data_IF_564076144847
#
_entry.id   IF_564076144847
#
_cell.length_a   1.000
_cell.length_b   1.000
_cell.length_c   1.000
_cell.angle_alpha   90.00
_cell.angle_beta   90.00
_cell.angle_gamma   90.00
#
_symmetry.space_group_name_H-M   'P 1'
#
loop_
_entity.id
_entity.type
_entity.pdbx_description
1 polymer ?
#
# COMPACT_ATOMS: atom_id res chain seq x y z
N UNK A 1 45.15 5.06 11.20
CA UNK A 1 45.38 6.32 11.08
C UNK A 1 44.53 6.97 9.63
N UNK A 2 43.53 7.52 9.77
CA UNK A 2 42.72 8.05 10.68
C UNK A 2 41.33 7.75 11.68
N UNK A 3 41.33 8.25 12.96
CA UNK A 3 40.06 8.11 13.45
C UNK A 3 39.38 8.88 13.67
N UNK A 4 37.93 9.20 13.34
CA UNK A 4 37.22 10.42 14.07
C UNK A 4 35.75 9.57 14.33
N UNK A 5 36.03 9.49 16.18
CA UNK A 5 34.60 8.97 16.33
C UNK A 5 33.55 10.30 16.80
N UNK A 6 32.77 9.82 17.19
CA UNK A 6 32.00 10.84 18.00
C UNK A 6 30.65 11.71 17.43
N UNK A 7 29.24 11.11 17.35
CA UNK A 7 28.43 10.88 18.73
C UNK A 7 27.69 9.67 18.52
N UNK A 8 27.95 9.30 19.60
CA UNK A 8 26.66 8.00 19.96
C UNK A 8 25.52 8.89 20.66
N UNK A 9 24.06 8.59 19.29
CA UNK A 9 22.75 9.21 20.71
C UNK A 9 22.31 7.39 21.53
N UNK A 10 22.16 8.17 22.89
CA UNK A 10 22.47 7.67 24.14
C UNK A 10 20.63 6.77 23.76
N UNK A 11 20.69 5.95 24.08
CA UNK A 11 19.54 5.20 24.03
C UNK A 11 19.08 5.51 25.88
N UNK A 12 17.57 6.14 26.33
CA UNK A 12 17.77 6.42 27.39
C UNK A 12 16.34 5.80 27.74
N UNK A 13 15.98 5.09 28.07
CA UNK A 13 15.35 4.00 29.14
C UNK A 13 13.73 4.60 29.41
N UNK A 14 12.75 4.03 28.49
CA UNK A 14 11.78 3.86 29.48
C UNK A 14 11.50 2.36 28.88
N UNK A 15 11.52 1.20 29.37
CA UNK A 15 11.07 -0.04 28.55
C UNK A 15 9.61 -0.67 29.56
N UNK A 16 9.19 -1.30 29.31
CA UNK A 16 7.19 -1.63 29.07
C UNK A 16 6.30 -0.55 28.82
N UNK A 17 6.04 -0.95 27.38
CA UNK A 17 4.50 -1.55 27.19
C UNK A 17 4.09 -2.37 25.98
N UNK A 18 4.45 -3.71 26.14
CA UNK A 18 3.67 -4.58 25.52
C UNK A 18 2.67 -4.19 24.05
N UNK A 19 3.83 -5.26 23.54
CA UNK A 19 2.92 -6.04 22.66
C UNK A 19 1.51 -5.91 21.71
N UNK A 20 1.78 -6.19 20.51
CA UNK A 20 1.20 -7.07 19.43
C UNK A 20 0.97 -5.98 17.83
N UNK A 21 2.11 -6.99 17.49
CA UNK A 21 2.67 -7.19 15.81
C UNK A 21 1.60 -7.09 15.11
N UNK A 22 1.86 -6.88 14.06
CA UNK A 22 1.41 -7.69 12.32
C UNK A 22 0.97 -5.94 11.48
N UNK A 23 1.99 -5.87 10.36
CA UNK A 23 1.31 -4.96 9.43
C UNK A 23 2.50 -5.19 8.15
N UNK A 24 2.41 -6.74 7.88
CA UNK A 24 3.34 -7.01 6.98
C UNK A 24 3.23 -6.84 4.83
N UNK A 25 2.14 -6.76 4.51
CA UNK A 25 2.24 -6.85 3.13
C UNK A 25 1.53 -5.46 2.19
N UNK A 26 1.46 -4.27 3.35
CA UNK A 26 1.27 -3.31 2.59
C UNK A 26 2.40 -2.07 2.76
N UNK A 27 3.31 -2.35 3.63
CA UNK A 27 4.74 -2.25 3.96
C UNK A 27 5.86 -2.08 2.61
N UNK A 28 5.61 -3.43 1.51
CA UNK A 28 6.88 -3.31 0.56
C UNK A 28 6.71 -2.83 -0.45
N UNK A 29 5.65 -1.95 -0.77
CA UNK A 29 5.36 -0.93 -1.77
C UNK A 29 5.50 0.36 -1.48
N UNK A 30 5.52 1.02 -0.20
CA UNK A 30 5.83 2.04 0.27
C UNK A 30 7.34 2.70 0.60
N UNK A 31 7.90 1.77 0.44
CA UNK A 31 9.29 1.90 0.62
C UNK A 31 9.80 1.74 -0.62
N UNK A 32 9.40 1.82 -1.79
CA UNK A 32 10.02 2.72 -2.70
C UNK A 32 10.07 3.87 -3.39
N UNK A 33 9.26 4.81 -1.73
CA UNK A 33 9.00 6.48 -2.07
C UNK A 33 9.54 7.09 -1.09
N UNK A 34 10.69 6.70 -0.89
CA UNK A 34 11.76 7.49 0.60
C UNK A 34 12.90 8.30 -0.13
N UNK A 35 12.94 8.02 -1.66
CA UNK A 35 14.21 7.71 -2.07
C UNK A 35 14.50 8.22 -3.46
N UNK A 36 13.32 8.87 -3.99
CA UNK A 36 13.42 9.49 -5.35
C UNK A 36 13.64 10.88 -5.74
N UNK A 37 14.91 11.59 -4.69
CA UNK A 37 15.75 12.29 -5.51
C UNK A 37 16.63 12.19 -6.05
N UNK A 38 17.52 12.60 -6.80
CA UNK A 38 18.91 12.50 -7.47
C UNK A 38 20.09 13.28 -6.42
N UNK A 39 20.01 12.75 -5.13
CA UNK A 39 21.27 13.04 -4.19
C UNK A 39 22.17 12.24 -4.17
N UNK A 40 23.41 12.10 -4.97
CA UNK A 40 24.82 11.64 -4.56
C UNK A 40 24.68 10.15 -3.71
N UNK A 41 23.45 9.31 -3.68
CA UNK A 41 23.56 7.77 -2.84
C UNK A 41 22.46 7.13 -3.83
N UNK A 42 22.86 6.79 -5.17
CA UNK A 42 22.00 6.08 -6.48
C UNK A 42 22.44 4.49 -6.01
N UNK A 43 23.73 3.96 -5.15
CA UNK A 43 23.81 3.02 -5.22
C UNK A 43 23.43 2.21 -3.77
N UNK A 44 22.87 2.81 -3.06
CA UNK A 44 22.26 2.53 -1.81
C UNK A 44 20.86 2.07 -2.08
N UNK A 45 20.26 2.92 -3.27
CA UNK A 45 18.89 2.67 -3.75
C UNK A 45 18.46 1.29 -4.39
N UNK A 46 19.88 1.31 -5.12
CA UNK A 46 19.40 0.10 -6.39
C UNK A 46 19.70 -1.08 -5.67
N UNK A 47 20.45 -1.12 -4.37
CA UNK A 47 21.00 -2.16 -3.64
C UNK A 47 19.69 -2.26 -2.91
N UNK A 48 18.99 -1.40 -2.07
CA UNK A 48 17.70 -1.54 -1.58
C UNK A 48 16.40 -2.04 -2.18
N UNK A 49 16.17 -1.64 -3.53
CA UNK A 49 15.40 -1.97 -4.53
C UNK A 49 15.38 -3.73 -4.46
N UNK A 50 16.53 -3.95 -5.14
CA UNK A 50 17.01 -5.39 -5.46
C UNK A 50 16.97 -6.11 -3.73
N UNK A 51 17.27 -5.93 -2.99
CA UNK A 51 17.35 -6.40 -1.30
C UNK A 51 15.71 -7.17 -1.56
N UNK A 52 14.35 -5.84 -1.37
CA UNK A 52 13.20 -5.89 -1.27
C UNK A 52 12.93 -6.88 -2.27
N UNK A 53 12.86 -6.88 -3.47
CA UNK A 53 12.90 -7.57 -4.69
C UNK A 53 13.36 -9.05 -4.34
N UNK A 54 14.69 -9.09 -3.97
CA UNK A 54 14.92 -10.43 -3.51
C UNK A 54 14.07 -11.17 -2.62
N UNK A 55 13.66 -10.37 -1.30
CA UNK A 55 13.12 -11.01 0.15
C UNK A 55 11.69 -11.49 -0.40
N UNK A 56 11.04 -10.48 -1.67
CA UNK A 56 9.39 -10.85 -1.92
C UNK A 56 9.69 -12.17 -2.51
N UNK A 57 10.81 -12.20 -3.26
CA UNK A 57 10.88 -13.48 -4.58
C UNK A 57 11.07 -14.51 -3.43
N UNK A 58 12.07 -14.74 -2.56
CA UNK A 58 12.62 -15.73 -1.65
C UNK A 58 11.58 -16.13 -0.90
N UNK A 59 10.70 -14.98 -0.03
CA UNK A 59 10.46 -14.70 1.57
C UNK A 59 9.07 -14.92 0.85
N UNK A 60 8.32 -14.62 0.12
CA UNK A 60 6.68 -14.33 0.28
C UNK A 60 6.20 -15.29 -0.88
N UNK A 61 7.23 -15.46 -1.78
CA UNK A 61 5.93 -15.92 -3.34
C UNK A 61 5.75 -17.57 -2.55
N UNK A 62 6.46 -18.11 -2.33
CA UNK A 62 6.39 -19.49 -1.87
C UNK A 62 5.20 -19.60 -0.68
N UNK A 63 4.53 -19.07 -0.26
CA UNK A 63 3.63 -18.82 0.64
C UNK A 63 3.01 -18.57 0.30
N UNK A 64 2.28 -17.44 -1.04
CA UNK A 64 0.78 -16.84 -1.33
C UNK A 64 -0.10 -17.42 -1.33
N UNK A 65 -0.02 -18.61 -2.22
CA UNK A 65 -0.75 -19.99 -2.64
C UNK A 65 -1.42 -20.39 -1.10
N UNK A 66 -0.67 -20.90 -0.24
CA UNK A 66 -0.75 -20.93 1.14
C UNK A 66 -2.07 -20.17 1.92
N UNK A 67 -0.95 -18.74 1.99
CA UNK A 67 -1.98 -17.71 2.85
C UNK A 67 -3.31 -17.26 2.10
N UNK A 68 -3.39 -17.42 0.96
CA UNK A 68 -4.60 -17.24 -0.22
C UNK A 68 -5.92 -17.68 -0.02
N UNK A 69 -5.22 -19.68 -0.08
CA UNK A 69 -6.26 -20.33 0.44
C UNK A 69 -6.81 -20.38 1.98
N UNK A 70 -5.93 -20.16 2.96
CA UNK A 70 -5.93 -19.66 4.42
C UNK A 70 -6.54 -18.88 4.88
N UNK A 71 -6.90 -17.78 4.05
CA UNK A 71 -6.80 -16.18 4.26
C UNK A 71 -6.21 -15.70 5.70
N UNK A 72 -5.12 -15.86 5.35
CA UNK A 72 -4.15 -16.10 6.42
C UNK A 72 -2.81 -15.37 5.89
N UNK A 73 -2.32 -14.60 7.05
CA UNK A 73 -0.55 -14.50 6.96
C UNK A 73 0.15 -15.53 7.54
N UNK A 74 1.22 -15.90 6.64
CA UNK A 74 2.03 -16.98 7.35
C UNK A 74 2.97 -16.15 8.87
N UNK A 75 3.11 -16.72 9.88
CA UNK A 75 3.98 -16.43 11.34
C UNK A 75 5.21 -15.65 10.63
N UNK A 76 5.66 -16.82 10.11
CA UNK A 76 7.10 -16.75 9.34
C UNK A 76 7.49 -15.28 8.58
N UNK A 77 6.66 -15.25 7.75
CA UNK A 77 6.67 -13.78 6.87
C UNK A 77 6.52 -12.75 7.36
N UNK A 78 5.32 -12.76 8.51
CA UNK A 78 5.33 -11.63 9.50
C UNK A 78 6.50 -11.68 10.31
N UNK A 79 7.21 -12.33 10.90
CA UNK A 79 8.19 -12.49 11.77
C UNK A 79 9.61 -11.82 11.51
N UNK A 80 9.76 -12.27 9.79
CA UNK A 80 11.10 -11.70 8.86
C UNK A 80 11.21 -10.72 8.46
N UNK A 81 9.33 -10.32 8.53
CA UNK A 81 9.24 -8.54 7.78
C UNK A 81 9.48 -7.69 9.02
N UNK A 82 9.82 -7.84 10.25
CA UNK A 82 10.08 -7.25 11.00
C UNK A 82 11.77 -7.60 12.00
N UNK A 83 12.16 -8.76 11.29
CA UNK A 83 13.96 -9.20 11.21
C UNK A 83 14.68 -8.11 10.46
N UNK A 84 14.15 -8.28 9.12
CA UNK A 84 14.31 -7.43 7.95
C UNK A 84 14.41 -5.77 8.31
N UNK A 85 13.38 -5.15 9.28
CA UNK A 85 13.16 -4.27 9.37
C UNK A 85 12.53 -3.36 8.52
N UNK A 86 11.86 -3.92 7.54
CA UNK A 86 11.27 -3.93 5.92
C UNK A 86 9.48 -3.01 6.74
N UNK A 87 9.09 -3.42 8.04
CA UNK A 87 7.97 -3.41 8.61
C UNK A 87 7.71 -1.99 9.54
N UNK A 88 9.23 -1.68 10.06
CA UNK A 88 9.85 -0.78 10.99
C UNK A 88 10.05 0.84 9.90
N UNK A 89 10.25 0.89 8.99
CA UNK A 89 10.82 1.65 7.48
C UNK A 89 9.93 2.80 7.77
N UNK A 90 8.81 3.21 8.29
CA UNK A 90 7.47 4.22 8.15
C UNK A 90 6.95 3.76 9.64
N UNK A 91 7.15 5.20 10.29
CA UNK A 91 6.20 5.31 11.52
C UNK A 91 5.19 4.57 11.69
N UNK A 92 4.06 4.44 12.65
CA UNK A 92 3.00 3.50 12.31
C UNK A 92 2.01 4.51 12.24
N UNK A 93 0.51 3.88 11.96
CA UNK A 93 -0.61 4.46 11.41
C UNK A 93 -1.28 4.94 10.66
N UNK A 94 -1.19 4.22 9.32
CA UNK A 94 -1.68 4.29 8.08
C UNK A 94 -2.99 3.49 8.81
N UNK A 95 -4.41 4.02 9.53
CA UNK A 95 -5.48 3.82 9.96
C UNK A 95 -6.65 4.15 9.49
N UNK A 96 -6.81 3.22 8.65
CA UNK A 96 -8.24 3.85 7.37
C UNK A 96 -9.39 3.32 8.63
N UNK A 97 -10.51 4.30 8.76
CA UNK A 97 -11.50 4.43 9.33
C UNK A 97 -12.58 5.51 9.62
N UNK A 98 -13.14 5.00 8.73
CA UNK A 98 -14.64 5.49 8.66
C UNK A 98 -15.26 5.40 10.11
N UNK A 99 -15.07 6.56 11.41
CA UNK A 99 -15.55 5.45 12.83
C UNK A 99 -16.70 6.74 12.84
N UNK A 100 -17.55 5.97 13.27
CA UNK A 100 -19.22 7.04 13.97
C UNK A 100 -18.93 5.99 15.51
N UNK A 101 -17.91 7.19 16.07
CA UNK A 101 -17.90 7.11 17.55
C UNK A 101 -18.91 7.61 18.02
N UNK A 102 -19.97 7.05 18.88
CA UNK A 102 -20.50 8.42 19.69
C UNK A 102 -19.73 8.21 20.74
N UNK A 103 -19.10 9.25 21.19
CA UNK A 103 -18.53 9.84 22.83
C UNK A 103 -19.54 9.80 23.63
N UNK A 104 -19.85 9.17 24.75
CA UNK A 104 -19.78 9.29 25.97
C UNK A 104 -19.11 9.49 27.24
N UNK A 105 -19.05 10.69 27.24
CA UNK A 105 -17.68 11.22 28.26
C UNK A 105 -18.22 11.25 29.33
N UNK A 106 -17.53 10.36 30.65
CA UNK A 106 -18.55 10.56 31.91
C UNK A 106 -17.41 11.66 32.66
N UNK A 107 -18.35 12.58 33.20
CA UNK A 107 -17.46 13.63 33.71
C UNK A 107 -16.78 12.79 35.42
N UNK A 108 -15.58 12.84 35.54
CA UNK A 108 -15.10 12.20 36.43
C UNK A 108 -14.17 10.96 36.46
N UNK A 109 -13.72 10.76 35.62
CA UNK A 109 -13.03 9.26 35.85
C UNK A 109 -11.51 9.13 34.66
N UNK A 110 -10.52 8.24 35.19
CA UNK A 110 -9.52 8.34 34.39
C UNK A 110 -9.55 7.24 33.08
N UNK A 111 -10.87 7.45 32.54
CA UNK A 111 -11.33 6.39 31.54
C UNK A 111 -12.47 6.76 30.24
N UNK A 112 -12.05 6.88 29.08
CA UNK A 112 -12.87 6.79 28.33
C UNK A 112 -14.18 5.77 28.05
N UNK A 113 -15.19 5.75 27.55
CA UNK A 113 -15.92 4.71 27.02
C UNK A 113 -16.56 5.04 25.45
N UNK A 114 -16.08 3.93 24.92
CA UNK A 114 -16.13 3.99 23.38
C UNK A 114 -17.39 2.85 23.11
N UNK A 115 -18.02 3.76 22.36
CA UNK A 115 -19.19 2.80 22.18
C UNK A 115 -19.34 2.99 20.34
N UNK A 116 -18.97 2.07 19.42
CA UNK A 116 -18.51 2.33 17.92
C UNK A 116 -18.85 0.63 17.21
N UNK A 117 -19.56 0.82 15.94
CA UNK A 117 -19.29 -0.27 15.23
C UNK A 117 -18.43 0.17 14.17
N UNK A 118 -17.42 -0.24 13.99
CA UNK A 118 -16.17 -1.05 13.05
C UNK A 118 -16.60 -2.14 11.73
N UNK A 119 -16.27 -1.67 10.66
CA UNK A 119 -16.50 -2.78 9.39
C UNK A 119 -15.02 -2.57 8.63
N UNK A 120 -15.05 -3.82 7.93
CA UNK A 120 -13.83 -3.66 7.16
C UNK A 120 -12.57 -3.34 7.56
N UNK A 121 -12.29 -3.25 8.83
CA UNK A 121 -11.00 -3.63 9.69
C UNK A 121 -9.76 -5.04 8.79
N UNK A 122 -8.84 -4.28 8.30
CA UNK A 122 -7.67 -5.34 7.70
C UNK A 122 -7.18 -6.31 8.55
N UNK A 123 -6.15 -5.31 9.74
CA UNK A 123 -5.67 -6.23 10.87
C UNK A 123 -6.67 -6.96 11.90
N UNK A 124 -7.92 -6.83 11.94
CA UNK A 124 -8.42 -7.37 13.10
C UNK A 124 -9.28 -8.73 12.29
N UNK A 125 -9.10 -8.74 10.93
CA UNK A 125 -9.66 -10.07 10.10
C UNK A 125 -8.11 -11.00 10.10
N UNK A 126 -7.66 -10.72 9.99
CA UNK A 126 -6.16 -11.39 10.15
C UNK A 126 -5.86 -11.85 11.54
N UNK A 127 -6.92 -11.27 12.52
CA UNK A 127 -6.56 -12.09 14.10
C UNK A 127 -7.84 -12.96 13.87
N UNK A 128 -8.70 -13.19 13.05
CA UNK A 128 -9.55 -14.15 12.87
C UNK A 128 -10.58 -12.72 13.61
N UNK A 129 -10.90 -11.82 13.59
CA UNK A 129 -11.88 -11.13 14.88
C UNK A 129 -12.93 -10.05 13.66
N UNK A 130 -13.90 -11.24 13.28
CA UNK A 130 -14.86 -10.20 12.94
C UNK A 130 -15.61 -9.35 13.67
N UNK A 131 -15.48 -8.60 13.76
CA UNK A 131 -15.72 -7.03 14.53
C UNK A 131 -16.88 -6.85 14.53
N UNK A 132 -17.90 -7.36 14.82
CA UNK A 132 -18.94 -6.57 15.25
C UNK A 132 -19.08 -6.10 17.13
N UNK A 133 -18.24 -5.40 17.09
CA UNK A 133 -18.25 -4.87 18.27
C UNK A 133 -19.70 -3.78 18.98
N UNK A 134 -20.87 -4.79 19.47
CA UNK A 134 -21.87 -4.04 20.38
C UNK A 134 -21.41 -3.80 21.79
N UNK A 135 -20.59 -3.39 22.36
CA UNK A 135 -20.00 -3.19 23.67
C UNK A 135 -18.61 -1.77 23.96
N UNK A 136 -19.26 -1.47 25.52
CA UNK A 136 -18.50 -0.55 25.66
C UNK A 136 -17.15 -0.63 25.82
N UNK A 137 -16.16 -0.21 25.11
CA UNK A 137 -15.23 -0.60 25.83
C UNK A 137 -14.38 0.48 26.59
N UNK A 138 -13.72 0.50 27.90
CA UNK A 138 -12.52 1.16 28.41
C UNK A 138 -11.53 1.71 28.28
N UNK A 139 -10.89 2.66 27.95
CA UNK A 139 -10.37 3.05 26.80
C UNK A 139 -9.35 4.22 28.40
N UNK A 140 -7.87 3.90 29.06
CA UNK A 140 -7.54 4.56 29.35
C UNK A 140 -7.07 6.10 29.07
N UNK A 141 -7.11 7.20 29.70
CA UNK A 141 -6.80 8.40 29.28
C UNK A 141 -5.54 8.72 28.35
N UNK A 142 -4.56 8.08 29.37
CA UNK A 142 -3.12 7.83 29.08
C UNK A 142 -2.82 7.51 27.52
N UNK A 143 -4.01 6.50 27.08
CA UNK A 143 -3.82 5.96 25.57
C UNK A 143 -4.90 6.94 24.32
N UNK A 144 -5.56 7.59 24.51
CA UNK A 144 -5.73 8.84 23.95
C UNK A 144 -4.27 9.52 23.50
N UNK A 145 -4.45 9.32 21.75
CA UNK A 145 -3.56 9.87 21.34
C UNK A 145 -3.65 11.31 20.63
N UNK A 146 -3.14 12.14 20.77
CA UNK A 146 -3.04 14.14 20.59
C UNK A 146 -4.18 14.53 21.57
N UNK A 147 -4.77 15.78 21.29
CA UNK A 147 -5.43 16.27 21.98
C UNK A 147 -6.92 15.99 21.48
N UNK A 148 -7.97 15.50 22.42
CA UNK A 148 -9.70 15.59 22.61
C UNK A 148 -10.13 16.04 21.45
N UNK A 149 -10.77 15.76 20.21
CA UNK A 149 -11.39 16.73 19.26
C UNK A 149 -10.97 16.97 18.16
N UNK A 150 -9.37 16.71 18.12
CA UNK A 150 -8.45 16.81 16.51
C UNK A 150 -8.64 15.44 16.32
N UNK A 151 -8.76 14.14 16.62
CA UNK A 151 -8.97 12.58 15.41
C UNK A 151 -9.44 12.72 14.44
N UNK A 152 -9.86 13.51 13.70
CA UNK A 152 -10.48 13.63 12.57
C UNK A 152 -8.60 14.82 11.75
N UNK A 153 -8.72 15.53 12.31
CA UNK A 153 -7.29 16.07 11.47
C UNK A 153 -6.43 15.32 11.39
N UNK A 154 -5.75 14.91 12.67
CA UNK A 154 -4.52 13.61 12.73
C UNK A 154 -4.74 12.94 11.61
N UNK A 155 -6.44 11.62 11.59
CA UNK A 155 -6.83 10.84 10.86
C UNK A 155 -6.27 11.54 9.43
N UNK A 156 -7.09 12.61 8.94
CA UNK A 156 -7.03 12.77 7.61
C UNK A 156 -5.52 13.31 6.96
N UNK A 157 -4.60 13.98 7.92
CA UNK A 157 -3.12 14.11 7.48
C UNK A 157 -2.79 12.72 7.30
N UNK A 158 -2.93 11.33 7.79
CA UNK A 158 -2.36 10.46 7.51
C UNK A 158 -2.66 9.91 6.57
N UNK A 159 -3.84 9.67 6.06
CA UNK A 159 -4.28 9.10 5.12
C UNK A 159 -3.73 10.15 3.69
N UNK A 160 -3.34 11.19 3.68
CA UNK A 160 -3.40 11.61 2.49
C UNK A 160 -1.47 11.31 2.25
N UNK A 161 -0.73 10.96 3.47
CA UNK A 161 0.72 10.19 3.36
C UNK A 161 0.27 8.72 2.65
N UNK A 162 -0.69 7.82 2.94
CA UNK A 162 -1.37 6.60 2.96
C UNK A 162 -1.67 6.88 1.16
N UNK A 163 -2.25 7.54 0.98
CA UNK A 163 -2.24 7.87 -1.04
C UNK A 163 -1.64 7.08 -1.33
N UNK A 164 -0.28 7.45 -1.44
CA UNK A 164 1.28 7.78 -1.76
C UNK A 164 1.65 6.29 -1.91
N UNK A 165 1.37 5.51 -0.56
CA UNK A 165 1.17 4.22 -0.81
C UNK A 165 0.47 3.33 -1.19
N UNK A 166 -0.71 3.62 -1.36
CA UNK A 166 -1.60 2.95 -2.04
C UNK A 166 -1.40 2.57 -3.72
N UNK A 167 -1.10 4.16 -4.02
CA UNK A 167 -0.66 4.08 -5.68
C UNK A 167 0.94 3.59 -6.25
N UNK A 168 1.94 3.62 -5.08
CA UNK A 168 2.72 2.79 -5.51
C UNK A 168 2.21 0.77 -5.34
N UNK A 169 1.19 0.52 -4.70
CA UNK A 169 0.93 -0.59 -3.99
C UNK A 169 0.31 -1.48 -5.17
N UNK A 170 -0.72 -0.46 -6.25
CA UNK A 170 -1.36 -0.78 -6.79
C UNK A 170 -0.76 -0.83 -8.43
N UNK A 171 0.57 -0.22 -8.31
CA UNK A 171 1.55 -0.21 -9.12
C UNK A 171 2.96 -1.17 -9.35
N UNK A 172 2.61 -1.80 -8.39
CA UNK A 172 3.54 -2.91 -8.20
C UNK A 172 3.08 -4.60 -8.18
N UNK A 173 1.55 -4.36 -7.94
CA UNK A 173 0.50 -5.26 -8.11
C UNK A 173 0.33 -5.46 -9.90
N UNK A 174 0.07 -4.33 -10.39
CA UNK A 174 -0.18 -4.22 -11.83
C UNK A 174 1.01 -4.93 -12.72
N UNK A 175 2.50 -4.60 -12.00
CA UNK A 175 3.66 -5.14 -12.62
C UNK A 175 4.04 -5.92 -13.00
N UNK A 176 3.92 -7.23 -11.18
CA UNK A 176 3.64 -8.11 -11.13
C UNK A 176 3.05 -9.18 -12.33
N UNK A 177 1.53 -8.72 -12.55
CA UNK A 177 0.73 -9.63 -12.79
C UNK A 177 1.59 -9.19 -14.46
N UNK A 178 1.69 -7.87 -15.15
CA UNK A 178 2.49 -8.09 -16.43
C UNK A 178 3.28 -8.64 -16.72
N UNK A 179 4.62 -8.72 -15.52
CA UNK A 179 5.74 -9.15 -15.65
C UNK A 179 5.05 -11.07 -15.99
N UNK A 180 4.47 -11.61 -15.74
CA UNK A 180 4.00 -13.01 -15.63
C UNK A 180 3.15 -12.91 -16.98
N UNK A 181 2.59 -12.21 -17.48
CA UNK A 181 1.65 -12.18 -18.01
C UNK A 181 2.31 -12.35 -19.63
N UNK A 182 3.07 -11.52 -20.16
CA UNK A 182 3.57 -10.91 -20.97
C UNK A 182 4.91 -12.19 -21.93
N UNK A 183 6.15 -12.47 -20.57
CA UNK A 183 6.40 -14.00 -20.68
C UNK A 183 5.77 -15.09 -21.35
N UNK A 184 4.64 -15.15 -20.47
CA UNK A 184 3.46 -16.47 -21.18
C UNK A 184 2.81 -16.04 -23.08
N UNK A 185 2.76 -14.88 -23.22
CA UNK A 185 2.51 -14.69 -24.91
C UNK A 185 3.50 -14.60 -25.54
N UNK A 186 4.85 -14.48 -24.89
CA UNK A 186 6.33 -14.86 -25.86
C UNK A 186 6.03 -16.46 -25.93
N UNK A 187 5.94 -17.42 -25.15
CA UNK A 187 5.97 -18.90 -25.29
C UNK A 187 4.93 -19.62 -26.10
N UNK A 188 3.84 -19.20 -25.74
CA UNK A 188 2.60 -19.38 -26.13
C UNK A 188 2.29 -19.36 -27.69
N UNK A 189 2.19 -20.48 -28.92
CA UNK A 189 1.93 -20.59 -30.01
C UNK A 189 0.58 -20.35 -30.48
N UNK A 190 0.17 -19.86 -31.36
CA UNK A 190 -1.11 -19.88 -32.14
C UNK A 190 -1.20 -19.53 -33.38
N UNK A 191 -1.71 -20.25 -34.24
CA UNK A 191 -1.66 -20.00 -35.65
C UNK A 191 -0.62 -19.56 -36.50
N UNK A 192 0.52 -20.77 -35.75
CA UNK A 192 1.92 -20.23 -36.46
C UNK A 192 2.95 -19.67 -35.84
N UNK A 193 2.48 -18.81 -35.06
CA UNK A 193 3.75 -17.77 -34.59
C UNK A 193 2.79 -17.61 -33.12
N UNK A 194 3.94 -16.61 -32.18
CA UNK A 194 3.93 -16.49 -30.76
C UNK A 194 3.04 -15.15 -30.81
N UNK A 195 1.99 -15.46 -29.37
CA UNK A 195 0.50 -14.60 -29.30
C UNK A 195 1.48 -13.02 -29.07
N UNK A 196 2.83 -13.17 -28.70
CA UNK A 196 3.00 -11.81 -28.95
C UNK A 196 3.33 -11.21 -30.16
N UNK A 197 3.36 -11.73 -31.38
CA UNK A 197 3.72 -11.29 -32.27
C UNK A 197 2.67 -10.92 -33.90
N UNK A 198 1.31 -11.45 -32.79
CA UNK A 198 0.70 -10.39 -33.36
C UNK A 198 0.26 -8.84 -33.33
N UNK A 199 0.28 -8.21 -34.15
CA UNK A 199 0.16 -6.61 -34.19
C UNK A 199 -0.96 -6.10 -33.29
N UNK A 200 -1.87 -6.85 -32.72
CA UNK A 200 -2.96 -6.31 -31.92
C UNK A 200 -2.60 -7.03 -30.75
N UNK A 201 -1.83 -7.36 -30.26
CA UNK A 201 -1.51 -8.03 -29.32
C UNK A 201 -0.43 -6.90 -28.71
N UNK A 202 0.46 -6.92 -29.73
CA UNK A 202 1.92 -5.79 -29.45
C UNK A 202 1.16 -4.62 -29.41
N UNK A 203 0.40 -4.07 -29.95
CA UNK A 203 -0.19 -2.27 -28.99
C UNK A 203 -1.22 -2.67 -27.76
N UNK A 204 -2.07 -3.62 -27.76
CA UNK A 204 -2.30 -3.80 -26.32
C UNK A 204 -1.33 -3.42 -25.00
N UNK A 205 -0.17 -4.43 -25.19
CA UNK A 205 1.19 -4.58 -24.46
C UNK A 205 1.46 -3.11 -24.32
N UNK A 206 1.78 -2.47 -25.50
CA UNK A 206 2.56 -1.63 -25.31
C UNK A 206 2.01 -0.18 -24.81
N UNK A 207 0.50 -0.37 -25.27
CA UNK A 207 -0.73 0.96 -24.34
C UNK A 207 -0.11 0.66 -22.71
N UNK A 208 -0.63 -0.66 -22.54
CA UNK A 208 -0.24 -0.81 -21.02
C UNK A 208 0.90 -0.87 -20.53
N UNK A 209 1.81 -0.97 -21.00
CA UNK A 209 3.24 -0.83 -20.51
C UNK A 209 3.94 0.79 -20.22
N UNK A 210 2.94 1.75 -21.59
CA UNK A 210 3.18 2.95 -21.09
C UNK A 210 2.26 3.69 -20.22
N UNK A 211 1.04 3.39 -19.53
CA UNK A 211 0.23 3.50 -18.30
C UNK A 211 0.61 2.78 -16.93
N UNK A 212 1.19 1.80 -17.21
CA UNK A 212 1.77 1.68 -15.81
C UNK A 212 3.00 2.68 -15.75
N UNK A 213 4.15 2.97 -16.86
CA UNK A 213 5.32 4.19 -16.73
C UNK A 213 4.29 5.29 -16.19
N UNK A 214 3.42 5.84 -17.16
CA UNK A 214 2.79 6.98 -16.19
C UNK A 214 2.21 7.07 -15.13
N UNK A 215 1.73 6.05 -14.61
CA UNK A 215 1.18 5.49 -12.87
C UNK A 215 2.67 5.83 -12.19
N UNK A 216 4.01 4.61 -12.77
CA UNK A 216 5.14 4.90 -12.10
C UNK A 216 5.59 7.03 -12.02
N UNK A 217 5.68 7.30 -12.75
CA UNK A 217 5.68 8.72 -12.54
C UNK A 217 4.94 9.71 -11.61
N UNK A 218 3.49 9.50 -11.70
CA UNK A 218 3.12 10.71 -10.65
C UNK A 218 3.29 10.23 -9.57
N UNK A 219 3.17 8.36 -9.41
CA UNK A 219 3.25 7.92 -7.94
C UNK A 219 4.73 8.86 -7.00
N UNK A 220 5.78 8.52 -7.78
CA UNK A 220 7.33 9.34 -8.07
C UNK A 220 6.90 10.55 -7.20
N UNK A 221 6.52 11.26 -8.25
CA UNK A 221 6.50 12.74 -7.96
C UNK A 221 5.43 12.94 -7.08
N UNK A 222 4.46 12.44 -6.55
CA UNK A 222 3.68 12.65 -5.90
C UNK A 222 4.88 12.51 -4.10
N UNK A 223 5.28 11.55 -4.24
CA UNK A 223 6.68 10.82 -3.08
C UNK A 223 7.35 12.28 -2.93
N UNK A 224 7.89 12.51 -4.28
CA UNK A 224 9.38 13.68 -4.25
C UNK A 224 8.21 15.02 -3.94
N UNK A 225 7.37 15.13 -4.18
CA UNK A 225 6.99 16.62 -3.47
C UNK A 225 6.58 16.60 -1.93
N UNK A 226 6.16 15.26 -1.21
CA UNK A 226 6.29 15.11 -0.15
C UNK A 226 7.45 15.53 0.42
N UNK A 227 8.73 14.94 0.67
CA UNK A 227 10.03 14.96 0.96
C UNK A 227 10.63 16.11 0.24
N UNK A 228 10.32 16.98 -0.35
CA UNK A 228 10.66 18.15 -0.55
C UNK A 228 9.69 18.89 0.50
N UNK A 229 8.83 18.59 1.16
CA UNK A 229 8.21 19.67 2.06
C UNK A 229 7.09 20.60 0.93
N UNK A 230 6.85 20.36 -0.23
CA UNK A 230 5.59 21.05 -1.15
C UNK A 230 4.16 20.35 -0.81
N UNK A 231 3.68 21.01 -1.16
CA UNK A 231 2.36 20.63 -1.25
C UNK A 231 1.97 19.67 -2.16
N UNK A 232 1.62 18.38 -1.95
CA UNK A 232 1.67 16.81 -2.55
C UNK A 232 -0.02 16.77 -2.85
N UNK A 233 -0.82 17.18 -1.78
CA UNK A 233 -2.16 16.44 -1.91
C UNK A 233 -2.77 16.08 -3.41
N UNK A 234 -3.21 17.01 -4.08
CA UNK A 234 -3.75 16.79 -5.04
C UNK A 234 -2.64 16.18 -6.55
N UNK A 235 -0.87 15.72 -5.94
CA UNK A 235 -0.73 14.84 -6.47
C UNK A 235 -0.81 13.34 -6.15
N UNK A 236 -0.94 13.29 -4.92
CA UNK A 236 -1.36 12.01 -4.27
C UNK A 236 -2.61 11.56 -4.29
N UNK A 237 -4.06 12.14 -4.78
CA UNK A 237 -4.82 11.87 -5.07
C UNK A 237 -4.76 10.86 -6.46
N UNK A 238 -4.02 12.32 -7.45
CA UNK A 238 -3.69 11.85 -8.95
C UNK A 238 -3.16 10.56 -8.95
N UNK A 239 -2.10 9.73 -8.30
CA UNK A 239 -1.25 8.85 -8.27
C UNK A 239 -1.76 7.81 -7.76
N UNK A 240 -2.76 7.81 -6.48
CA UNK A 240 -3.61 6.71 -6.06
C UNK A 240 -4.78 6.55 -6.91
N UNK A 241 -5.47 7.53 -7.33
CA UNK A 241 -6.63 7.29 -8.79
C UNK A 241 -6.03 6.40 -9.81
N UNK A 242 -4.98 7.34 -10.40
CA UNK A 242 -4.68 7.03 -11.81
C UNK A 242 -4.21 5.12 -11.82
N UNK A 243 -3.34 4.83 -10.67
CA UNK A 243 -2.38 3.86 -10.54
C UNK A 243 -3.48 2.58 -10.04
N UNK A 244 -5.04 2.90 -9.29
CA UNK A 244 -5.82 2.09 -9.21
C UNK A 244 -6.57 1.79 -10.22
N UNK A 245 -6.51 2.54 -11.73
CA UNK A 245 -7.32 2.37 -12.77
C UNK A 245 -6.43 1.39 -13.37
N UNK A 246 -5.42 1.91 -13.52
CA UNK A 246 -4.36 1.17 -14.42
C UNK A 246 -4.76 -0.09 -14.02
N UNK A 247 -4.53 -0.35 -12.76
CA UNK A 247 -4.16 -1.97 -11.98
C UNK A 247 -4.93 -2.53 -12.57
N UNK A 248 -6.52 -2.02 -12.26
CA UNK A 248 -7.65 -2.88 -13.01
C UNK A 248 -7.54 -3.23 -14.62
N UNK A 249 -7.46 -2.28 -15.20
CA UNK A 249 -7.14 -2.15 -16.77
C UNK A 249 -6.41 -3.48 -17.21
N UNK A 250 -5.07 -3.46 -16.33
CA UNK A 250 -3.06 -4.13 -16.73
C UNK A 250 -3.69 -5.66 -16.33
N UNK A 251 -4.68 -6.02 -15.04
CA UNK A 251 -4.56 -7.35 -14.34
C UNK A 251 -5.70 -7.89 -15.41
N UNK A 252 -6.96 -7.47 -15.78
CA UNK A 252 -8.18 -7.91 -16.60
C UNK A 252 -7.30 -8.38 -18.37
N UNK A 253 -6.58 -7.14 -18.83
CA UNK A 253 -5.81 -7.37 -19.82
C UNK A 253 -5.00 -8.91 -19.75
N UNK A 254 -3.78 -8.74 -18.54
CA UNK A 254 -3.27 -9.92 -18.64
C UNK A 254 -4.21 -11.33 -18.63
N UNK A 255 -5.40 -11.22 -17.72
CA UNK A 255 -5.78 -12.46 -18.35
C UNK A 255 -6.61 -12.82 -19.45
N UNK A 256 -6.51 -11.65 -20.16
CA UNK A 256 -7.51 -11.80 -22.16
C UNK A 256 -6.43 -12.57 -21.95
N UNK A 257 -5.09 -12.04 -21.70
CA UNK A 257 -3.55 -12.16 -23.07
C UNK A 257 -3.24 -13.71 -22.64
N UNK A 258 -3.50 -14.35 -21.20
CA UNK A 258 -3.10 -15.84 -21.00
C UNK A 258 -4.58 -16.99 -21.40
N UNK A 259 -5.43 -16.01 -21.85
CA UNK A 259 -6.79 -16.78 -22.41
C UNK A 259 -7.52 -17.54 -20.69
N UNK A 260 -8.04 -18.84 -21.36
CA UNK A 260 -8.45 -19.82 -20.14
C UNK A 260 -7.71 -19.88 -18.79
N UNK A 261 -5.97 -19.97 -19.14
CA UNK A 261 -5.81 -20.40 -18.63
C UNK A 261 -5.56 -19.33 -16.94
N UNK A 262 -5.56 -18.14 -17.57
CA UNK A 262 -5.50 -16.76 -16.85
C UNK A 262 -6.36 -16.64 -15.85
N UNK A 263 -7.35 -17.40 -15.97
CA UNK A 263 -8.35 -17.74 -15.09
C UNK A 263 -8.32 -18.95 -13.74
N UNK A 264 -7.68 -19.49 -14.42
CA UNK A 264 -6.85 -21.23 -13.14
C UNK A 264 -6.33 -20.58 -12.06
N UNK A 265 -6.12 -21.43 -11.37
CA UNK A 265 -5.01 -20.86 -10.19
C UNK A 265 -3.67 -21.51 -10.38
N UNK A 266 -3.68 -22.01 -11.34
CA UNK A 266 -1.91 -22.54 -11.68
C UNK A 266 -1.07 -21.31 -11.82
N UNK A 267 -1.64 -20.13 -12.37
CA UNK A 267 -0.68 -18.96 -12.66
C UNK A 267 -1.60 -18.31 -11.82
N UNK A 268 -1.09 -17.42 -11.55
CA UNK A 268 -0.99 -16.44 -10.25
C UNK A 268 -2.15 -15.03 -10.67
N UNK A 269 -2.52 -14.93 -11.64
CA UNK A 269 -2.90 -14.00 -12.85
C UNK A 269 -4.43 -13.34 -11.87
N UNK A 270 -5.31 -14.67 -11.52
CA UNK A 270 -6.41 -14.75 -11.23
C UNK A 270 -6.45 -13.82 -9.70
N UNK A 271 -5.44 -13.90 -9.35
CA UNK A 271 -5.02 -13.57 -7.91
C UNK A 271 -4.56 -11.85 -7.90
N UNK A 272 -4.30 -11.42 -8.73
CA UNK A 272 -3.83 -9.84 -8.99
C UNK A 272 -5.19 -9.56 -9.33
N UNK A 273 -5.78 -10.11 -10.05
CA UNK A 273 -7.09 -9.70 -10.55
C UNK A 273 -7.87 -9.51 -9.51
N UNK A 274 -8.28 -10.06 -8.98
CA UNK A 274 -9.02 -9.95 -7.31
C UNK A 274 -8.45 -8.76 -6.49
N UNK A 275 -7.06 -9.24 -6.48
CA UNK A 275 -6.15 -8.22 -5.36
C UNK A 275 -6.61 -6.92 -6.24
N UNK A 276 -6.44 -6.52 -7.27
CA UNK A 276 -6.03 -4.89 -7.79
C UNK A 276 -7.20 -4.64 -7.17
N UNK A 277 -9.10 -4.76 -6.84
CA UNK A 277 -10.22 -3.88 -7.13
C UNK A 277 -10.11 -3.20 -5.95
N UNK A 278 -9.60 -3.53 -4.98
CA UNK A 278 -9.47 -2.80 -3.24
C UNK A 278 -8.86 -1.58 -3.65
N UNK A 279 -8.08 -1.35 -4.43
CA UNK A 279 -7.40 -0.28 -4.97
C UNK A 279 -8.41 0.95 -5.38
N UNK A 280 -9.22 0.62 -5.63
CA UNK A 280 -10.40 1.54 -5.97
C UNK A 280 -11.29 1.77 -4.92
N UNK A 281 -11.55 1.12 -3.56
CA UNK A 281 -12.30 1.42 -2.94
C UNK A 281 -11.64 1.88 -1.67
N UNK A 282 -10.98 1.28 -1.06
CA UNK A 282 -9.84 2.18 0.25
C UNK A 282 -8.66 2.64 0.17
N UNK A 283 -8.60 3.60 1.14
CA UNK A 283 -8.11 4.63 1.52
C UNK A 283 -8.25 6.18 0.53
N UNK A 284 -9.95 5.88 0.68
CA UNK A 284 -11.18 6.85 -0.31
C UNK A 284 -10.79 6.27 -1.55
N UNK A 285 -12.31 6.24 -2.31
CA UNK A 285 -12.88 6.08 -2.90
C UNK A 285 -12.04 6.67 -5.00
N UNK A 286 -12.46 5.94 -5.72
CA UNK A 286 -11.94 6.85 -6.94
C UNK A 286 -12.40 7.87 -7.34
N UNK A 287 -13.98 8.31 -6.83
CA UNK A 287 -14.98 9.29 -6.49
C UNK A 287 -14.30 10.43 -5.29
N UNK A 288 -14.08 9.64 -4.46
CA UNK A 288 -13.41 10.73 -3.45
C UNK A 288 -12.18 11.18 -3.62
N UNK A 289 -11.14 10.70 -4.47
CA UNK A 289 -9.79 11.39 -5.17
C UNK A 289 -10.18 12.19 -6.54
N UNK A 290 -10.99 11.71 -6.98
CA UNK A 290 -11.60 13.15 -7.82
C UNK A 290 -11.83 14.26 -7.41
N UNK A 291 -13.12 13.98 -6.33
CA UNK A 291 -14.05 14.92 -5.75
C UNK A 291 -12.88 16.08 -4.91
N UNK A 292 -11.83 15.36 -4.52
CA UNK A 292 -10.57 16.45 -4.05
C UNK A 292 -9.74 17.03 -4.59
N UNK A 293 -9.52 16.16 -5.92
CA UNK A 293 -8.28 16.80 -6.82
C UNK A 293 -9.73 18.22 -7.48
N UNK A 294 -10.87 17.76 -7.84
CA UNK A 294 -11.36 18.83 -8.35
C UNK A 294 -11.25 20.42 -7.57
N UNK A 295 -11.35 19.55 -5.94
CA UNK A 295 -11.32 20.90 -4.84
C UNK A 295 -10.36 21.77 -4.71
N UNK A 296 -8.48 20.90 -5.28
CA UNK A 296 -7.46 21.99 -5.24
C UNK A 296 -7.86 22.68 -6.68
N UNK A 297 -8.31 21.84 -7.94
CA UNK A 297 -8.05 22.88 -8.92
C UNK A 297 -8.76 24.43 -8.72
N UNK A 298 -9.65 24.02 -8.07
CA UNK A 298 -11.01 25.03 -8.07
C UNK A 298 -10.21 26.20 -7.42
N UNK A 299 -9.39 26.25 -6.11
CA UNK A 299 -8.76 26.95 -5.42
C UNK A 299 -7.72 27.51 -6.09
N UNK A 300 -6.79 26.53 -7.16
CA UNK A 300 -5.70 27.38 -8.12
C UNK A 300 -6.04 28.67 -9.26
N UNK A 301 -7.37 28.43 -9.35
CA UNK A 301 -7.81 29.24 -10.52
C UNK A 301 -9.05 30.24 -9.80
N UNK A 302 -9.40 30.41 -8.74
CA UNK A 302 -10.12 31.39 -8.05
C UNK A 302 -9.03 32.64 -7.44
N UNK A 303 -7.79 32.64 -7.86
CA UNK A 303 -6.48 33.88 -7.97
C UNK A 303 -6.48 34.17 -8.53
#
# INVERSE_FOLDING_TARGET
MYICNVFPFKCSSTEHLCLNGNTGIICLIQQYMKLCIPSKNCLFLSCFVSTVKKYAQERIAPFVSKMDENSSMDDEVISSLFEQGVCLSFSPFSFDQYLHISFKHSHGGKYVYIKYYHFWNVILKMRGIITYFCNLKQVHEKNILGKLGQGYKYAIGMLNEGRIGIAAQMLGLAQGCFDHAVPYTRQRVQFGKRIFDFQGMQHQIANVATQLEAARLLTYNAARLKEAGRPFIKEACMAKYYAAEVATVTTSKCIEWMGGVGFTKDYPIEKFYRDCKIGTIYEGTSNIQLSTIAKFLDQEYDS
#
